data_IF_223974370005
#
_entry.id   IF_223974370005
#
_cell.length_a   1.000
_cell.length_b   1.000
_cell.length_c   1.000
_cell.angle_alpha   90.00
_cell.angle_beta   90.00
_cell.angle_gamma   90.00
#
_symmetry.space_group_name_H-M   'P 1'
#
loop_
_entity.id
_entity.type
_entity.pdbx_description
1 polymer ?
#
# COMPACT_ATOMS: atom_id res chain seq x y z
N UNK A 1 -20.47 16.14 -12.65
CA UNK A 1 -19.84 16.37 -10.93
C UNK A 1 -19.15 17.36 -11.63
N UNK A 2 -18.83 18.09 -10.46
CA UNK A 2 -17.87 19.71 -10.20
C UNK A 2 -16.50 19.75 -10.45
N UNK A 3 -15.48 19.85 -10.60
CA UNK A 3 -14.52 19.74 -10.27
C UNK A 3 -13.55 20.63 -9.39
N UNK A 4 -13.58 20.00 -8.03
CA UNK A 4 -12.60 20.32 -6.62
C UNK A 4 -11.40 19.78 -6.92
N UNK A 5 -10.37 20.78 -7.29
CA UNK A 5 -9.03 20.75 -6.66
C UNK A 5 -8.23 19.77 -8.09
N UNK A 6 -9.15 19.37 -9.40
CA UNK A 6 -8.49 18.63 -10.14
C UNK A 6 -9.31 17.23 -10.21
N UNK A 7 -10.23 16.65 -8.97
CA UNK A 7 -10.79 15.68 -8.77
C UNK A 7 -12.37 16.32 -9.50
N UNK A 8 -12.52 15.08 -10.16
CA UNK A 8 -14.37 14.90 -10.78
C UNK A 8 -15.14 14.25 -9.45
N UNK A 9 -15.05 14.17 -8.66
CA UNK A 9 -15.79 13.17 -7.36
C UNK A 9 -16.86 13.49 -6.70
N UNK A 10 -17.05 14.42 -6.69
CA UNK A 10 -18.51 15.32 -6.41
C UNK A 10 -19.79 15.25 -7.16
N UNK A 11 -20.63 14.53 -6.72
CA UNK A 11 -21.91 14.64 -7.21
C UNK A 11 -22.94 15.74 -6.19
N UNK A 12 -23.12 17.12 -6.98
CA UNK A 12 -23.80 18.24 -5.75
C UNK A 12 -25.84 17.69 -6.42
N UNK A 13 -26.53 17.30 -5.54
CA UNK A 13 -27.77 17.66 -4.93
C UNK A 13 -27.83 18.57 -4.49
N UNK A 14 -28.04 19.93 -4.72
CA UNK A 14 -28.83 20.78 -4.27
C UNK A 14 -27.77 21.19 -2.88
N UNK A 15 -28.20 21.29 -1.87
CA UNK A 15 -27.66 21.60 -0.80
C UNK A 15 -26.56 20.74 -0.44
N UNK A 16 -26.51 19.34 -0.78
CA UNK A 16 -25.78 18.08 -0.76
C UNK A 16 -24.52 17.75 -1.53
N UNK A 17 -23.46 17.30 -1.06
CA UNK A 17 -22.18 16.98 -2.29
C UNK A 17 -22.22 15.72 -1.85
N UNK A 18 -22.26 14.50 -2.82
CA UNK A 18 -21.85 13.62 -2.56
C UNK A 18 -21.08 13.28 -2.94
N UNK A 19 -20.56 12.03 -2.59
CA UNK A 19 -18.97 11.50 -3.17
C UNK A 19 -19.60 9.73 -3.70
N UNK A 20 -19.62 9.68 -4.84
CA UNK A 20 -19.70 7.93 -4.87
C UNK A 20 -18.90 6.99 -4.56
N UNK A 21 -17.78 7.34 -4.63
CA UNK A 21 -17.09 6.22 -4.10
C UNK A 21 -16.71 5.99 -2.18
N UNK A 22 -17.62 6.85 -1.46
CA UNK A 22 -17.53 6.38 -0.49
C UNK A 22 -18.56 5.26 -0.55
N UNK A 23 -19.66 5.12 -1.30
CA UNK A 23 -20.77 3.86 -1.16
C UNK A 23 -20.35 2.79 -1.68
N UNK A 24 -19.80 3.27 -2.85
CA UNK A 24 -18.81 1.72 -3.56
C UNK A 24 -18.23 1.05 -3.09
N UNK A 25 -17.59 1.45 -1.70
CA UNK A 25 -16.68 0.79 -0.94
C UNK A 25 -17.56 -0.06 0.10
N UNK A 26 -19.18 0.30 0.29
CA UNK A 26 -19.91 -0.48 1.08
C UNK A 26 -20.96 -1.60 -0.19
N UNK A 27 -21.15 -0.92 -1.28
CA UNK A 27 -21.49 -1.50 -2.18
C UNK A 27 -20.77 -3.29 -2.50
N UNK A 28 -19.21 -2.55 -2.67
CA UNK A 28 -18.49 -3.60 -2.98
C UNK A 28 -18.43 -4.82 -1.97
N UNK A 29 -17.98 -3.92 -1.12
CA UNK A 29 -18.00 -4.87 0.70
C UNK A 29 -19.49 -6.24 0.50
N UNK A 30 -20.56 -6.02 0.67
CA UNK A 30 -22.18 -6.58 0.53
C UNK A 30 -21.75 -7.52 -1.33
N UNK A 31 -20.90 -6.74 -2.05
CA UNK A 31 -20.95 -7.58 -3.22
C UNK A 31 -20.07 -8.99 -2.94
N UNK A 32 -19.04 -9.03 -2.65
CA UNK A 32 -17.67 -9.94 -1.96
C UNK A 32 -18.38 -10.96 -0.93
N UNK A 33 -19.22 -10.24 0.14
CA UNK A 33 -19.69 -11.07 1.05
C UNK A 33 -20.75 -11.92 0.25
N UNK A 34 -21.47 -11.82 -0.73
CA UNK A 34 -22.16 -12.44 -1.62
C UNK A 34 -22.16 -13.33 -1.93
N UNK A 35 -20.67 -13.04 -3.14
CA UNK A 35 -19.95 -14.23 -3.97
C UNK A 35 -19.42 -15.01 -3.02
N UNK A 36 -18.60 -14.31 -2.11
CA UNK A 36 -17.83 -15.39 -1.53
C UNK A 36 -18.57 -16.12 -0.43
N UNK A 37 -19.07 -16.08 0.26
CA UNK A 37 -20.19 -16.42 0.57
C UNK A 37 -20.85 -17.86 -0.02
N UNK A 38 -20.73 -18.35 -0.99
CA UNK A 38 -21.89 -19.00 -1.68
C UNK A 38 -21.24 -20.05 -1.16
N UNK A 39 -22.15 -21.27 -0.85
CA UNK A 39 -21.85 -22.82 -0.39
C UNK A 39 -20.63 -23.22 -1.23
N UNK A 40 -19.97 -23.97 -0.80
CA UNK A 40 -18.51 -24.76 -1.30
C UNK A 40 -17.57 -23.21 -1.97
N UNK A 41 -17.48 -22.38 -1.91
CA UNK A 41 -16.33 -21.73 -2.45
C UNK A 41 -15.52 -21.26 -1.82
N UNK A 42 -14.09 -21.50 -1.98
CA UNK A 42 -13.16 -22.02 -1.57
C UNK A 42 -12.35 -21.29 -2.55
N UNK A 43 -10.86 -20.46 -2.33
CA UNK A 43 -10.04 -19.98 -2.78
C UNK A 43 -8.87 -20.83 -3.20
N UNK A 44 -9.03 -21.69 -3.42
CA UNK A 44 -7.77 -22.90 -3.54
C UNK A 44 -7.16 -22.37 -5.13
N UNK A 45 -7.60 -21.50 -6.23
CA UNK A 45 -7.04 -22.05 -7.06
C UNK A 45 -6.68 -20.34 -7.47
N UNK A 46 -5.83 -19.98 -8.49
CA UNK A 46 -6.02 -18.84 -9.02
C UNK A 46 -7.05 -18.14 -9.86
N UNK A 47 -7.52 -19.41 -10.74
CA UNK A 47 -9.09 -18.67 -10.98
C UNK A 47 -9.83 -18.50 -10.78
N UNK A 48 -10.36 -18.70 -8.82
CA UNK A 48 -11.12 -18.26 -8.15
C UNK A 48 -10.97 -17.06 -7.59
N UNK A 49 -9.48 -16.73 -7.88
CA UNK A 49 -9.16 -15.36 -7.67
C UNK A 49 -10.32 -14.14 -8.65
N UNK A 50 -9.95 -14.48 -10.06
CA UNK A 50 -10.53 -13.48 -10.89
C UNK A 50 -11.10 -12.89 -10.99
N UNK A 51 -13.03 -12.76 -9.84
CA UNK A 51 -13.83 -12.51 -9.99
C UNK A 51 -13.59 -11.55 -8.80
N UNK A 52 -13.08 -12.14 -7.42
CA UNK A 52 -13.10 -11.26 -6.41
C UNK A 52 -12.00 -10.03 -6.45
N UNK A 53 -10.95 -10.33 -7.43
CA UNK A 53 -9.72 -9.32 -7.58
C UNK A 53 -10.54 -8.32 -8.91
N UNK A 54 -11.72 -8.88 -9.91
CA UNK A 54 -12.34 -8.07 -10.94
C UNK A 54 -13.09 -7.22 -9.85
N UNK A 55 -13.80 -7.91 -9.22
CA UNK A 55 -14.84 -7.02 -7.78
C UNK A 55 -14.61 -5.54 -7.63
N UNK A 56 -13.25 -6.16 -6.51
CA UNK A 56 -12.58 -4.39 -6.01
C UNK A 56 -11.66 -4.04 -7.35
N UNK A 57 -10.95 -4.46 -8.60
CA UNK A 57 -10.04 -3.64 -9.51
C UNK A 57 -11.15 -3.05 -10.15
N UNK A 58 -12.29 -3.32 -10.66
CA UNK A 58 -12.99 -2.55 -11.84
C UNK A 58 -13.32 -1.25 -11.17
N UNK A 59 -13.85 -1.13 -10.23
CA UNK A 59 -14.66 -0.22 -9.51
C UNK A 59 -13.38 0.72 -8.64
N UNK A 60 -11.63 0.61 -8.33
CA UNK A 60 -10.66 0.82 -7.75
C UNK A 60 -10.43 1.85 -9.71
N UNK A 61 -10.32 1.06 -10.61
CA UNK A 61 -9.81 1.89 -11.83
C UNK A 61 -10.72 2.76 -12.24
N UNK A 62 -11.94 2.43 -12.33
CA UNK A 62 -13.20 3.33 -12.56
C UNK A 62 -12.83 4.66 -11.91
N UNK A 63 -13.02 4.63 -10.59
CA UNK A 63 -12.55 5.56 -9.45
C UNK A 63 -11.28 6.46 -9.96
N UNK A 64 -10.24 5.66 -10.01
CA UNK A 64 -9.08 6.40 -10.46
C UNK A 64 -9.16 6.95 -11.90
N UNK A 65 -9.19 6.45 -12.61
CA UNK A 65 -9.76 6.85 -14.24
C UNK A 65 -10.76 8.15 -14.36
N UNK A 66 -12.15 7.59 -14.07
CA UNK A 66 -12.97 8.78 -13.92
C UNK A 66 -12.85 10.00 -13.19
N UNK A 67 -12.51 9.54 -11.74
CA UNK A 67 -12.52 10.83 -11.01
C UNK A 67 -11.60 11.80 -10.37
N UNK A 68 -10.24 10.71 -11.27
CA UNK A 68 -8.95 11.01 -10.92
C UNK A 68 -8.81 10.97 -9.48
N UNK A 69 -9.13 10.31 -8.80
CA UNK A 69 -8.72 10.15 -7.12
C UNK A 69 -8.14 8.93 -7.12
N UNK A 70 -7.34 9.18 -6.37
CA UNK A 70 -6.22 8.12 -6.07
C UNK A 70 -6.65 7.69 -4.79
N UNK A 71 -6.69 8.79 -3.50
CA UNK A 71 -6.88 7.91 -2.23
C UNK A 71 -8.32 6.97 -2.34
N UNK A 72 -9.42 7.09 -2.75
CA UNK A 72 -10.33 6.27 -2.67
C UNK A 72 -10.50 4.85 -3.61
N UNK A 73 -9.17 4.67 -4.70
CA UNK A 73 -9.37 4.11 -5.14
C UNK A 73 -8.41 2.91 -4.47
N UNK A 74 -7.19 3.15 -3.61
CA UNK A 74 -6.63 2.82 -3.29
C UNK A 74 -6.96 2.06 -1.83
N UNK A 75 -8.17 2.41 -1.26
CA UNK A 75 -8.67 1.65 0.11
C UNK A 75 -9.14 0.60 -0.38
N UNK A 76 -9.52 0.03 -1.64
CA UNK A 76 -9.81 -1.50 -2.00
C UNK A 76 -8.97 -1.91 -1.95
N UNK A 77 -7.84 -2.03 -1.58
CA UNK A 77 -6.31 -2.68 -1.69
C UNK A 77 -6.80 -3.41 -0.10
N UNK A 78 -7.46 -2.46 0.75
CA UNK A 78 -8.05 -3.12 2.38
C UNK A 78 -8.65 -4.95 2.46
N UNK A 79 -9.31 -4.94 0.94
CA UNK A 79 -9.84 -5.92 0.90
C UNK A 79 -9.05 -7.40 0.26
N UNK A 80 -7.82 -6.96 0.10
CA UNK A 80 -6.69 -8.03 0.35
C UNK A 80 -6.38 -8.71 1.56
N UNK A 81 -6.52 -8.16 2.75
CA UNK A 81 -6.72 -8.43 3.95
C UNK A 81 -8.10 -9.44 4.40
N UNK A 82 -8.99 -9.53 3.33
CA UNK A 82 -10.31 -10.13 3.87
C UNK A 82 -10.13 -11.19 2.52
N UNK A 83 -9.64 -11.14 1.59
CA UNK A 83 -8.86 -12.57 0.65
C UNK A 83 -8.09 -13.46 1.13
N UNK A 84 -7.11 -12.73 2.58
CA UNK A 84 -5.90 -13.66 2.73
C UNK A 84 -7.05 -14.26 3.94
N UNK A 85 -7.65 -13.46 4.79
CA UNK A 85 -8.33 -14.56 5.81
C UNK A 85 -9.06 -15.47 5.57
N UNK A 86 -9.67 -15.32 4.11
CA UNK A 86 -10.74 -16.79 3.44
C UNK A 86 -9.99 -17.81 2.66
N UNK A 87 -8.24 -17.53 2.79
CA UNK A 87 -7.52 -18.47 2.63
C UNK A 87 -6.85 -18.37 1.49
N UNK A 88 -6.64 -17.46 0.69
CA UNK A 88 -5.90 -16.90 0.23
C UNK A 88 -4.33 -17.00 0.04
N UNK A 89 -3.22 -17.05 -0.48
CA UNK A 89 -1.96 -17.66 -0.23
C UNK A 89 -1.74 -16.31 0.01
N UNK A 90 -0.61 -16.36 1.15
CA UNK A 90 0.34 -15.27 2.02
C UNK A 90 1.64 -14.49 0.77
N UNK A 91 1.58 -15.38 -0.27
CA UNK A 91 2.40 -15.47 -1.42
C UNK A 91 2.12 -13.91 -1.67
N UNK A 92 0.48 -13.89 -2.14
CA UNK A 92 -0.09 -12.59 -2.95
C UNK A 92 0.40 -11.62 -2.31
N UNK A 93 0.25 -11.23 -0.75
CA UNK A 93 0.55 -10.26 -0.17
C UNK A 93 2.08 -10.17 -0.36
N UNK A 94 2.71 -10.80 0.39
CA UNK A 94 4.26 -10.64 0.12
C UNK A 94 4.66 -10.30 -1.09
N UNK A 95 3.84 -10.02 -2.72
CA UNK A 95 4.20 -10.22 -4.08
C UNK A 95 4.02 -8.73 -4.22
N UNK A 96 2.71 -8.28 -2.81
CA UNK A 96 2.60 -7.00 -3.67
C UNK A 96 3.40 -6.21 -1.69
N UNK A 97 4.09 -6.62 -1.56
CA UNK A 97 5.25 -6.06 0.00
C UNK A 97 5.92 -5.46 -1.10
N UNK A 98 7.09 -6.62 -1.60
CA UNK A 98 7.52 -6.89 -2.77
C UNK A 98 7.99 -5.99 -3.86
N UNK A 99 6.68 -5.31 -4.34
CA UNK A 99 6.00 -4.93 -5.61
C UNK A 99 6.23 -3.19 -4.99
N UNK A 100 5.96 -2.87 -3.86
CA UNK A 100 5.87 -1.58 -3.12
C UNK A 100 7.29 -1.50 -2.99
N UNK A 101 8.03 -2.03 -2.29
CA UNK A 101 9.35 -2.08 -2.04
C UNK A 101 10.45 -2.02 -2.64
N UNK A 102 10.06 -2.44 -4.31
CA UNK A 102 10.90 -1.91 -5.58
C UNK A 102 10.79 -1.04 -6.11
N UNK A 103 8.87 -0.81 -5.95
CA UNK A 103 8.74 0.88 -6.67
C UNK A 103 9.53 2.30 -6.06
N UNK A 104 9.22 1.71 -4.49
CA UNK A 104 10.24 3.34 -3.88
C UNK A 104 11.62 2.93 -3.92
N UNK A 105 12.39 2.13 -3.84
CA UNK A 105 13.83 1.90 -3.97
C UNK A 105 14.31 2.18 -5.57
N UNK A 106 13.27 2.03 -6.73
CA UNK A 106 13.66 2.40 -7.73
C UNK A 106 13.56 3.72 -8.20
N UNK A 107 12.36 4.03 -7.21
CA UNK A 107 12.60 5.87 -7.60
C UNK A 107 13.60 6.54 -6.17
N UNK A 108 13.63 5.99 -5.34
CA UNK A 108 13.51 6.72 -3.94
C UNK A 108 15.19 6.98 -4.44
N UNK A 109 15.88 6.09 -5.10
CA UNK A 109 17.65 6.18 -5.60
C UNK A 109 17.76 5.72 -6.85
N UNK A 110 16.85 6.03 -7.98
CA UNK A 110 16.92 5.49 -9.09
C UNK A 110 17.76 7.16 -9.91
N UNK A 111 17.68 8.31 -9.12
CA UNK A 111 18.13 9.68 -9.72
C UNK A 111 19.30 9.82 -8.59
N UNK A 112 19.70 8.78 -7.91
CA UNK A 112 21.03 8.75 -7.57
C UNK A 112 22.24 8.29 -8.41
N UNK A 113 23.47 8.92 -8.64
CA UNK A 113 24.53 8.31 -9.23
C UNK A 113 25.05 7.64 -8.38
N UNK A 114 25.62 6.36 -8.93
CA UNK A 114 26.81 5.70 -8.08
C UNK A 114 28.39 6.43 -7.93
N UNK A 115 28.73 6.29 -6.66
CA UNK A 115 30.07 7.06 -6.40
C UNK A 115 30.88 6.54 -7.49
N UNK A 116 30.68 5.32 -7.43
CA UNK A 116 32.33 4.59 -8.50
C UNK A 116 31.18 3.99 -9.44
N UNK A 117 31.37 4.29 -11.03
CA UNK A 117 31.12 3.69 -12.08
C UNK A 117 29.69 5.07 -12.70
N UNK A 118 29.61 4.09 -13.46
CA UNK A 118 28.21 4.65 -14.21
C UNK A 118 26.69 3.89 -13.97
N UNK A 119 25.54 5.10 -13.47
CA UNK A 119 24.83 3.92 -13.62
C UNK A 119 23.71 4.71 -11.71
N UNK A 120 22.69 4.38 -11.49
CA UNK A 120 21.93 4.43 -10.36
C UNK A 120 21.37 3.46 -9.47
N UNK A 121 22.12 3.95 -8.34
CA UNK A 121 21.98 3.29 -6.91
C UNK A 121 20.73 2.50 -6.73
N UNK A 122 19.47 2.64 -6.94
CA UNK A 122 18.05 2.34 -7.16
C UNK A 122 17.97 1.32 -7.93
N UNK A 123 18.72 0.97 -9.53
CA UNK A 123 18.30 -0.03 -10.50
C UNK A 123 19.65 -1.38 -9.88
N UNK A 124 20.84 -0.62 -9.41
CA UNK A 124 21.60 -1.49 -9.09
C UNK A 124 20.89 -2.16 -7.21
N UNK A 125 20.91 -1.64 -6.55
CA UNK A 125 20.34 -1.86 -5.17
C UNK A 125 18.59 -2.88 -5.69
N UNK A 126 18.04 -2.52 -6.68
CA UNK A 126 16.98 -3.65 -6.72
C UNK A 126 17.48 -4.77 -7.42
N UNK A 127 18.31 -4.68 -8.43
CA UNK A 127 19.23 -5.95 -8.91
C UNK A 127 19.70 -6.85 -7.95
N UNK A 128 20.46 -6.33 -6.47
CA UNK A 128 21.47 -7.00 -5.80
C UNK A 128 20.26 -8.14 -5.07
N UNK A 129 19.16 -7.13 -4.68
CA UNK A 129 17.85 -7.69 -3.95
C UNK A 129 17.51 -8.98 -4.87
N UNK A 130 17.09 -8.92 -6.05
CA UNK A 130 16.99 -9.90 -6.61
C UNK A 130 17.74 -11.05 -6.96
N UNK A 131 18.91 -10.51 -7.04
CA UNK A 131 20.44 -11.81 -6.79
C UNK A 131 19.94 -12.69 -5.50
N UNK A 132 19.66 -11.68 -4.69
CA UNK A 132 19.85 -12.19 -3.32
C UNK A 132 18.72 -13.43 -2.94
N UNK A 133 17.46 -12.81 -3.54
CA UNK A 133 16.74 -13.87 -3.22
C UNK A 133 16.99 -15.29 -4.29
N UNK A 134 17.37 -15.06 -5.36
CA UNK A 134 17.55 -16.32 -6.29
C UNK A 134 18.29 -17.20 -5.34
N UNK A 135 19.58 -16.55 -5.33
CA UNK A 135 20.71 -17.40 -3.81
C UNK A 135 19.81 -18.34 -3.38
N UNK A 136 19.03 -17.49 -2.30
CA UNK A 136 18.49 -17.43 -1.21
C UNK A 136 17.17 -19.28 -1.22
N UNK A 137 16.79 -18.94 -2.76
CA UNK A 137 16.27 -19.75 -2.91
C UNK A 137 16.65 -21.32 -3.47
N UNK A 138 17.82 -20.78 -4.34
CA UNK A 138 19.22 -22.27 -4.39
C UNK A 138 19.53 -22.72 -3.30
N UNK A 139 20.04 -22.18 -2.44
CA UNK A 139 20.42 -22.32 -1.22
C UNK A 139 19.13 -23.27 -0.07
N UNK A 140 18.11 -22.72 -0.30
CA UNK A 140 17.28 -23.61 0.11
C UNK A 140 16.95 -25.17 -0.36
N UNK A 141 17.16 -25.41 -0.87
CA UNK A 141 17.21 -26.68 -1.87
C UNK A 141 18.38 -27.52 -1.00
N UNK A 142 18.68 -28.33 -0.43
CA UNK A 142 19.64 -29.11 0.35
C UNK A 142 20.82 -29.59 -0.97
N UNK A 143 20.43 -30.22 -2.57
CA UNK A 143 20.93 -30.96 -3.00
C UNK A 143 21.98 -29.71 -3.69
N UNK A 144 21.52 -28.21 -3.66
CA UNK A 144 21.99 -27.51 -4.16
C UNK A 144 23.34 -26.34 -3.47
N UNK A 145 23.19 -26.71 -2.39
CA UNK A 145 24.00 -25.73 -1.52
C UNK A 145 25.44 -25.90 -1.93
N UNK A 146 26.10 -26.44 -2.32
CA UNK A 146 27.30 -26.24 -2.92
C UNK A 146 27.42 -25.40 -4.12
N UNK A 147 26.64 -25.65 -4.74
CA UNK A 147 25.88 -24.75 -6.20
C UNK A 147 25.76 -23.83 -5.89
N UNK A 148 25.18 -22.99 -4.52
CA UNK A 148 24.83 -21.57 -4.40
C UNK A 148 25.91 -21.00 -3.56
N UNK A 149 27.03 -21.95 -3.00
CA UNK A 149 27.96 -21.15 -2.60
C UNK A 149 29.28 -21.13 -4.14
N UNK A 150 28.74 -21.93 -5.11
CA UNK A 150 30.12 -21.58 -5.81
C UNK A 150 29.19 -20.07 -6.87
N UNK A 151 27.89 -20.12 -7.14
CA UNK A 151 27.43 -19.09 -7.34
C UNK A 151 27.72 -17.75 -6.95
N UNK A 152 27.74 -17.45 -5.59
CA UNK A 152 28.21 -16.52 -4.23
C UNK A 152 29.37 -16.30 -4.69
N UNK A 153 30.30 -17.30 -5.32
CA UNK A 153 31.67 -16.69 -5.41
C UNK A 153 31.90 -16.03 -6.56
N UNK A 154 31.06 -16.96 -7.50
CA UNK A 154 31.31 -16.08 -9.30
C UNK A 154 30.54 -14.75 -9.20
N UNK A 155 29.63 -14.24 -8.51
CA UNK A 155 29.22 -13.20 -8.25
C UNK A 155 30.12 -12.35 -7.60
N UNK A 156 30.50 -12.74 -6.56
CA UNK A 156 31.55 -11.41 -5.84
C UNK A 156 32.51 -11.34 -6.66
N UNK A 157 32.76 -12.23 -7.52
CA UNK A 157 33.83 -12.23 -8.39
C UNK A 157 33.79 -10.99 -9.35
N UNK A 158 32.58 -11.26 -9.98
CA UNK A 158 32.41 -10.49 -11.06
C UNK A 158 31.90 -9.17 -11.22
N UNK A 159 31.34 -8.82 -9.30
CA UNK A 159 31.74 -7.47 -9.06
C UNK A 159 33.06 -6.94 -8.57
N UNK A 160 33.83 -7.70 -8.37
CA UNK A 160 35.22 -7.80 -7.86
C UNK A 160 35.87 -7.15 -8.98
N UNK A 161 36.06 -7.82 -10.09
CA UNK A 161 36.60 -7.80 -11.14
C UNK A 161 35.80 -6.66 -11.49
N UNK A 162 34.85 -5.50 -11.66
CA UNK A 162 34.08 -4.62 -12.29
C UNK A 162 34.76 -3.72 -11.74
N UNK A 163 34.63 -3.67 -10.24
CA UNK A 163 35.49 -2.47 -9.21
C UNK A 163 36.97 -2.75 -9.54
N UNK A 164 37.42 -3.20 -10.21
CA UNK A 164 39.10 -3.32 -10.44
C UNK A 164 39.08 -2.36 -12.08
N UNK A 165 38.44 -2.87 -12.61
CA UNK A 165 38.16 -2.28 -14.13
C UNK A 165 37.91 -0.82 -13.78
N UNK A 166 36.90 -0.48 -13.15
CA UNK A 166 36.52 0.89 -13.08
C UNK A 166 37.43 2.14 -12.37
N UNK A 167 38.78 1.44 -11.64
CA UNK A 167 39.70 2.32 -11.80
C UNK A 167 40.05 2.60 -12.98
N UNK A 168 40.42 2.10 -14.22
CA UNK A 168 40.47 2.69 -15.36
C UNK A 168 39.80 2.57 -16.65
N UNK A 169 38.39 2.52 -16.59
CA UNK A 169 37.22 2.61 -17.32
C UNK A 169 36.01 2.92 -16.63
N UNK A 170 35.23 3.52 -16.44
CA UNK A 170 34.00 3.89 -16.17
C UNK A 170 33.06 2.78 -16.60
N UNK A 171 33.05 1.44 -15.29
CA UNK A 171 32.03 0.42 -15.91
C UNK A 171 30.68 1.03 -15.78
N UNK A 172 29.58 0.41 -16.49
CA UNK A 172 27.72 0.55 -15.91
C UNK A 172 27.97 -0.38 -15.22
N UNK A 173 27.69 -0.33 -13.91
CA UNK A 173 27.39 -1.31 -12.80
C UNK A 173 25.83 -1.63 -13.26
N UNK A 174 24.64 -0.86 -13.32
CA UNK A 174 23.26 -1.35 -13.85
C UNK A 174 23.62 -2.46 -14.95
N UNK A 175 24.17 -2.32 -15.68
CA UNK A 175 24.52 -3.24 -16.55
C UNK A 175 24.68 -4.74 -16.38
N UNK A 176 26.09 -4.60 -15.76
CA UNK A 176 26.86 -5.54 -15.23
C UNK A 176 25.88 -6.67 -13.84
N UNK A 177 24.96 -5.57 -13.19
CA UNK A 177 23.96 -6.18 -12.28
C UNK A 177 22.95 -6.89 -12.98
N UNK A 178 22.25 -6.36 -13.89
CA UNK A 178 21.33 -6.81 -14.75
C UNK A 178 22.14 -8.51 -15.93
N UNK A 179 23.29 -8.13 -16.37
CA UNK A 179 23.84 -9.53 -16.46
C UNK A 179 23.69 -10.10 -15.86
N UNK A 180 24.59 -9.92 -14.26
CA UNK A 180 24.49 -11.26 -13.17
C UNK A 180 23.03 -11.74 -12.87
N UNK A 181 22.05 -11.03 -12.93
CA UNK A 181 20.65 -11.84 -12.32
C UNK A 181 19.77 -12.46 -13.87
N UNK A 182 19.95 -12.23 -14.98
CA UNK A 182 20.12 -13.14 -16.05
C UNK A 182 20.51 -13.89 -15.94
N UNK A 183 21.95 -14.28 -16.06
CA UNK A 183 22.28 -15.43 -15.37
C UNK A 183 22.25 -16.16 -14.65
N UNK A 184 22.08 -15.66 -13.58
CA UNK A 184 21.23 -16.46 -12.48
C UNK A 184 20.12 -17.18 -12.53
N UNK A 185 18.97 -16.34 -12.98
CA UNK A 185 17.88 -16.83 -13.62
C UNK A 185 17.65 -18.05 -14.86
N UNK A 186 18.98 -17.77 -16.19
CA UNK A 186 18.88 -18.83 -16.56
C UNK A 186 19.38 -19.74 -16.23
N UNK A 187 20.27 -19.95 -15.54
CA UNK A 187 20.68 -21.11 -13.91
C UNK A 187 19.51 -21.66 -13.47
N UNK A 188 18.79 -20.78 -12.83
CA UNK A 188 17.33 -21.55 -12.00
C UNK A 188 16.67 -21.79 -12.90
N UNK A 189 16.61 -21.63 -14.07
CA UNK A 189 15.97 -22.29 -15.18
C UNK A 189 16.20 -23.23 -15.39
N UNK A 190 17.50 -23.99 -15.60
CA UNK A 190 18.23 -24.97 -16.29
C UNK A 190 18.04 -25.99 -15.10
N UNK A 191 18.38 -25.90 -13.68
CA UNK A 191 18.80 -26.55 -12.52
C UNK A 191 16.43 -26.62 -12.37
N UNK A 192 16.12 -25.95 -12.47
CA UNK A 192 14.61 -26.10 -12.53
C UNK A 192 13.69 -27.16 -13.30
N UNK A 193 14.17 -27.35 -14.03
CA UNK A 193 14.31 -28.26 -15.63
C UNK A 193 15.31 -29.65 -15.05
N UNK A 194 16.15 -29.58 -14.92
CA UNK A 194 16.81 -30.79 -14.41
C UNK A 194 16.61 -31.59 -13.77
N UNK A 195 16.37 -30.90 -11.81
CA UNK A 195 15.60 -31.85 -10.88
C UNK A 195 14.04 -31.67 -10.80
N UNK A 196 13.53 -31.28 -11.88
CA UNK A 196 12.23 -31.36 -12.04
C UNK A 196 11.76 -30.09 -10.53
N UNK A 197 12.10 -28.87 -10.39
CA UNK A 197 11.99 -28.59 -8.99
C UNK A 197 11.40 -27.03 -9.21
N UNK A 198 9.68 -27.32 -9.63
CA UNK A 198 8.63 -26.26 -9.86
C UNK A 198 8.93 -25.06 -9.43
N UNK A 199 9.22 -24.70 -7.64
CA UNK A 199 9.25 -23.83 -6.92
C UNK A 199 10.54 -23.01 -7.83
N UNK A 200 11.89 -23.75 -8.32
CA UNK A 200 12.64 -22.84 -8.39
C UNK A 200 11.98 -22.07 -9.92
N UNK A 201 11.46 -22.61 -10.34
CA UNK A 201 11.26 -21.75 -12.37
C UNK A 201 9.93 -20.75 -11.44
N UNK A 202 8.98 -20.99 -10.51
CA UNK A 202 8.75 -19.88 -10.21
C UNK A 202 9.19 -18.55 -9.68
N UNK A 203 10.51 -19.04 -9.13
CA UNK A 203 11.05 -17.81 -8.19
C UNK A 203 12.05 -17.02 -9.56
N UNK A 204 12.71 -17.52 -11.08
CA UNK A 204 13.20 -17.28 -11.77
C UNK A 204 12.14 -16.34 -12.95
N UNK A 205 10.38 -17.05 -12.48
CA UNK A 205 9.52 -16.10 -13.15
C UNK A 205 9.40 -15.32 -12.75
N UNK A 206 9.31 -15.33 -11.16
CA UNK A 206 8.95 -13.95 -10.44
C UNK A 206 10.29 -12.44 -10.31
N UNK A 207 11.04 -13.08 -10.84
CA UNK A 207 12.51 -12.26 -11.13
C UNK A 207 12.62 -11.80 -11.92
N UNK A 208 12.22 -12.31 -13.55
CA UNK A 208 12.21 -11.64 -14.80
C UNK A 208 10.83 -10.69 -14.80
N UNK A 209 9.38 -11.23 -13.75
CA UNK A 209 8.48 -9.68 -13.97
C UNK A 209 8.92 -8.81 -13.31
N UNK A 210 9.82 -8.76 -11.99
CA UNK A 210 10.43 -8.28 -11.04
C UNK A 210 11.17 -7.07 -12.07
N UNK A 211 12.26 -7.67 -13.08
CA UNK A 211 13.33 -7.09 -13.43
C UNK A 211 11.83 -6.06 -14.12
N UNK A 212 11.23 -6.75 -15.33
CA UNK A 212 10.52 -5.44 -15.86
C UNK A 212 9.58 -4.31 -15.11
N UNK A 213 9.14 -5.01 -14.17
CA UNK A 213 8.51 -4.28 -12.89
C UNK A 213 9.28 -3.11 -12.89
N UNK A 214 10.45 -2.77 -12.41
CA UNK A 214 11.48 -2.13 -12.04
C UNK A 214 11.91 -0.99 -13.30
N UNK A 215 12.14 -1.72 -14.55
CA UNK A 215 11.87 -1.20 -15.72
C UNK A 215 10.94 -0.02 -15.81
N UNK A 216 9.66 -0.36 -15.85
CA UNK A 216 8.05 0.15 -16.24
C UNK A 216 7.86 0.88 -14.98
N UNK A 217 8.08 0.83 -13.22
CA UNK A 217 8.27 1.77 -12.63
C UNK A 217 9.06 3.13 -13.34
N UNK A 218 10.15 2.83 -13.54
CA UNK A 218 10.93 4.36 -13.80
C UNK A 218 10.03 4.98 -15.00
N UNK A 219 9.65 4.06 -15.41
CA UNK A 219 8.71 4.92 -17.19
C UNK A 219 7.29 5.32 -16.38
N UNK A 220 6.75 4.52 -15.79
CA UNK A 220 5.27 5.55 -15.37
C UNK A 220 5.75 6.25 -14.32
N UNK A 221 6.38 6.66 -13.18
CA UNK A 221 6.89 7.46 -12.76
C UNK A 221 6.94 8.47 -13.69
N UNK A 222 7.39 8.68 -14.60
CA UNK A 222 8.31 9.61 -15.03
C UNK A 222 7.23 9.99 -16.61
N UNK A 223 6.55 9.50 -17.02
CA UNK A 223 5.38 9.47 -17.92
C UNK A 223 4.12 9.26 -17.86
N UNK A 224 3.32 8.45 -16.76
CA UNK A 224 1.95 8.16 -16.61
C UNK A 224 1.48 8.66 -15.52
N UNK A 225 2.59 9.26 -14.22
CA UNK A 225 1.68 9.70 -13.37
C UNK A 225 1.62 11.08 -13.52
N UNK A 226 0.96 12.23 -13.31
CA UNK A 226 0.39 13.09 -13.46
C UNK A 226 1.47 14.03 -12.25
N UNK A 227 1.25 15.44 -12.60
CA UNK A 227 2.86 16.18 -11.87
C UNK A 227 2.16 16.23 -10.48
N UNK A 228 1.68 16.49 -10.14
CA UNK A 228 0.65 16.42 -8.78
C UNK A 228 1.17 15.27 -8.17
N UNK A 229 0.77 14.05 -8.53
CA UNK A 229 1.13 12.70 -7.83
C UNK A 229 2.27 12.54 -8.01
N UNK A 230 2.93 12.65 -9.01
CA UNK A 230 4.68 12.59 -9.18
C UNK A 230 4.97 13.95 -7.87
N UNK A 231 4.91 15.15 -7.54
CA UNK A 231 5.73 15.75 -6.87
C UNK A 231 5.38 15.13 -5.25
N UNK A 232 4.11 14.09 -4.61
CA UNK A 232 3.87 13.83 -3.53
C UNK A 232 4.50 13.01 -3.24
N UNK A 233 4.93 11.92 -4.21
CA UNK A 233 5.87 10.92 -4.23
C UNK A 233 7.39 11.67 -3.75
N UNK A 234 7.50 12.56 -4.65
CA UNK A 234 9.37 12.78 -4.23
C UNK A 234 9.68 13.74 -3.19
N UNK A 235 8.06 14.46 -2.52
CA UNK A 235 8.15 15.22 -1.40
C UNK A 235 8.41 13.66 -0.17
N UNK A 236 7.32 12.70 -0.35
CA UNK A 236 7.44 11.85 0.47
C UNK A 236 9.33 10.98 0.68
N UNK A 237 9.42 11.20 -0.49
CA UNK A 237 11.18 10.50 -0.22
C UNK A 237 12.17 11.20 0.02
N UNK A 238 11.63 12.54 0.11
CA UNK A 238 12.75 13.63 0.42
C UNK A 238 13.62 14.05 -0.61
N UNK A 239 13.01 13.87 -1.86
CA UNK A 239 13.82 14.33 -3.08
C UNK A 239 13.25 15.21 -3.78
N UNK A 240 12.87 15.82 -3.09
CA UNK A 240 12.07 17.63 -3.46
C UNK A 240 11.38 17.92 -2.33
N UNK A 241 12.23 19.72 -2.05
CA UNK A 241 11.23 20.46 -1.61
C UNK A 241 10.10 21.07 -1.92
N UNK A 242 8.76 20.70 -1.45
CA UNK A 242 7.77 21.51 -1.93
C UNK A 242 7.12 22.43 -0.97
N UNK A 243 7.46 23.58 -0.61
CA UNK A 243 7.32 24.52 0.45
C UNK A 243 5.97 25.54 -0.02
N UNK A 244 5.25 24.97 -0.66
CA UNK A 244 3.66 25.84 -1.06
C UNK A 244 2.81 24.76 -1.18
N UNK A 245 3.10 23.47 -1.76
CA UNK A 245 2.55 22.70 -1.86
C UNK A 245 2.19 21.32 -0.79
N UNK A 246 1.92 20.14 -1.35
CA UNK A 246 1.89 18.88 -0.37
C UNK A 246 2.94 18.29 0.88
N UNK A 247 3.97 19.10 0.30
CA UNK A 247 4.87 18.79 1.12
C UNK A 247 5.13 20.61 2.53
N UNK A 248 4.35 21.25 2.06
CA UNK A 248 4.36 21.89 3.71
C UNK A 248 3.11 21.54 4.04
N UNK A 249 2.26 20.62 4.02
CA UNK A 249 1.17 20.29 4.24
C UNK A 249 1.83 19.58 5.50
N UNK A 250 2.39 18.32 4.86
CA UNK A 250 2.99 17.75 5.58
C UNK A 250 4.10 18.13 6.80
N UNK A 251 4.95 18.90 6.55
CA UNK A 251 5.91 19.65 7.74
C UNK A 251 4.95 20.69 8.55
N UNK A 252 3.85 20.87 8.12
CA UNK A 252 3.06 21.71 8.97
C UNK A 252 2.00 21.09 10.30
N UNK A 253 1.55 19.60 9.35
CA UNK A 253 1.31 18.61 10.27
C UNK A 253 2.15 18.51 11.24
N UNK A 254 3.37 18.06 11.01
CA UNK A 254 4.68 17.39 11.64
C UNK A 254 4.57 18.24 12.92
N UNK A 255 4.96 19.80 12.49
CA UNK A 255 5.23 20.81 13.21
C UNK A 255 3.87 20.70 14.59
N UNK A 256 2.93 20.82 13.65
CA UNK A 256 1.93 20.59 14.95
C UNK A 256 1.63 19.33 15.81
N UNK A 257 2.00 18.58 15.19
CA UNK A 257 1.53 17.27 15.96
C UNK A 257 3.74 17.67 17.03
N UNK A 258 4.69 17.79 16.43
CA UNK A 258 5.60 17.63 17.16
C UNK A 258 5.65 19.19 18.81
N UNK A 259 5.09 20.36 18.32
CA UNK A 259 4.47 21.15 19.15
C UNK A 259 3.68 20.77 20.55
N UNK A 260 3.11 19.47 20.02
CA UNK A 260 1.93 19.27 21.36
C UNK A 260 2.86 18.44 22.15
N UNK A 261 3.71 18.14 22.31
CA UNK A 261 4.87 17.62 23.31
C UNK A 261 4.06 15.84 23.78
N UNK A 262 4.23 15.86 25.28
CA UNK A 262 3.58 15.18 25.97
C UNK A 262 2.38 15.35 26.04
N UNK A 263 1.53 16.13 27.00
CA UNK A 263 0.34 16.89 27.92
C UNK A 263 -0.27 17.49 26.27
N UNK A 264 -0.14 17.81 25.33
CA UNK A 264 -0.60 19.20 24.63
C UNK A 264 -0.58 20.33 24.63
N UNK A 265 -1.00 21.01 24.29
CA UNK A 265 -1.24 22.51 24.83
C UNK A 265 -2.74 23.12 25.21
N UNK A 266 -3.46 22.31 25.12
CA UNK A 266 -4.82 22.07 26.06
C UNK A 266 -5.58 22.09 24.56
N UNK A 267 -7.25 22.35 24.97
CA UNK A 267 -7.89 22.20 23.76
C UNK A 267 -8.46 24.09 23.44
N UNK A 268 -8.41 23.73 22.42
CA UNK A 268 -8.83 24.92 21.36
C UNK A 268 -7.29 25.93 21.66
N UNK A 269 -6.12 25.35 22.63
CA UNK A 269 -5.21 26.36 22.40
C UNK A 269 -4.22 25.55 21.36
N UNK A 270 -4.34 25.41 20.50
CA UNK A 270 -3.31 24.86 19.17
C UNK A 270 -2.98 26.14 18.57
N UNK A 271 -1.58 26.14 18.28
CA UNK A 271 -1.20 27.39 17.31
C UNK A 271 -1.30 27.52 15.95
N UNK A 272 -0.75 26.01 15.89
CA UNK A 272 -0.56 25.67 14.10
C UNK A 272 -1.73 25.64 13.64
N UNK A 273 -2.69 24.79 14.16
CA UNK A 273 -4.02 24.52 13.72
C UNK A 273 -5.19 25.81 14.05
N UNK A 274 -5.29 26.36 15.34
CA UNK A 274 -6.22 27.65 14.99
C UNK A 274 -5.84 28.58 14.09
N UNK A 275 -4.42 29.16 13.87
CA UNK A 275 -3.87 29.96 12.96
C UNK A 275 -4.31 29.41 11.32
N UNK A 276 -4.88 28.07 11.25
CA UNK A 276 -4.56 27.42 9.50
C UNK A 276 -3.74 27.44 9.21
N UNK A 277 -2.58 27.09 9.84
CA UNK A 277 -1.29 26.99 9.46
C UNK A 277 -1.22 25.27 8.59
N UNK A 278 -1.78 24.31 8.52
CA UNK A 278 -2.27 22.88 8.13
C UNK A 278 -3.55 23.13 7.25
N UNK A 279 -3.05 23.06 6.02
CA UNK A 279 -4.47 23.07 4.85
C UNK A 279 -5.29 22.19 5.48
N UNK A 280 -6.38 22.13 5.35
CA UNK A 280 -7.20 20.88 5.01
C UNK A 280 -7.53 20.04 6.55
N UNK A 281 -7.24 20.71 7.27
CA UNK A 281 -7.14 20.01 9.09
C UNK A 281 -7.89 19.53 9.35
N UNK A 282 -9.46 19.99 8.73
CA UNK A 282 -10.77 19.51 9.62
C UNK A 282 -11.18 17.87 8.64
N UNK A 283 -10.28 17.90 7.53
CA UNK A 283 -10.65 17.00 6.58
C UNK A 283 -9.36 15.67 6.72
N UNK A 284 -8.47 15.73 6.07
CA UNK A 284 -7.27 15.04 5.74
C UNK A 284 -6.10 14.51 6.89
N UNK A 285 -6.16 15.90 7.65
CA UNK A 285 -4.80 16.21 8.71
C UNK A 285 -5.71 16.13 9.93
N UNK A 286 -6.86 15.95 10.27
CA UNK A 286 -7.74 15.65 11.97
C UNK A 286 -6.67 15.83 12.74
N UNK A 287 -5.74 14.61 12.46
CA UNK A 287 -5.44 13.78 13.84
C UNK A 287 -4.21 15.02 14.01
N UNK A 288 -3.77 15.76 13.05
CA UNK A 288 -2.78 16.68 13.82
C UNK A 288 -3.44 17.47 14.48
N UNK A 289 -4.53 17.83 15.10
CA UNK A 289 -5.01 19.10 15.38
C UNK A 289 -5.41 17.78 16.90
N UNK A 290 -5.41 16.74 17.24
CA UNK A 290 -5.44 15.80 18.56
C UNK A 290 -3.56 16.02 18.94
N UNK A 291 -2.77 15.46 18.09
CA UNK A 291 -1.20 15.61 18.46
C UNK A 291 -1.29 17.36 19.09
N UNK A 292 -1.78 18.29 18.35
CA UNK A 292 -1.15 19.98 19.26
C UNK A 292 -2.14 20.05 20.24
N UNK A 293 -3.18 19.57 20.29
CA UNK A 293 -4.15 20.13 21.46
C UNK A 293 -3.93 19.18 22.72
N UNK A 294 -3.70 17.41 22.46
CA UNK A 294 -3.99 16.80 23.18
C UNK A 294 -2.67 15.95 23.45
N UNK A 295 -1.63 16.47 22.62
CA UNK A 295 -0.25 15.76 22.40
C UNK A 295 -0.22 14.34 22.32
N UNK A 296 0.72 13.47 22.95
CA UNK A 296 1.18 11.94 22.80
C UNK A 296 0.02 11.16 23.51
N UNK A 297 -0.41 11.74 24.69
CA UNK A 297 -0.98 10.78 25.38
C UNK A 297 -2.47 10.61 24.48
N UNK A 298 -2.95 12.19 24.31
CA UNK A 298 -4.50 12.28 23.51
C UNK A 298 -4.33 11.54 22.27
N UNK A 299 -3.23 11.38 21.30
CA UNK A 299 -2.85 11.02 20.27
C UNK A 299 -3.22 8.95 20.37
N UNK A 300 -2.14 8.68 21.35
CA UNK A 300 -2.23 7.13 22.24
C UNK A 300 -3.69 6.91 22.41
N UNK A 301 -4.89 7.87 22.96
CA UNK A 301 -5.70 7.30 23.38
C UNK A 301 -6.52 7.31 22.47
N UNK A 302 -6.50 8.10 21.27
CA UNK A 302 -7.06 7.91 19.90
C UNK A 302 -6.95 7.30 19.54
N UNK A 303 -6.25 6.39 18.68
CA UNK A 303 -5.12 5.43 18.44
C UNK A 303 -5.81 3.86 19.23
N UNK A 304 -5.90 4.01 20.44
CA UNK A 304 -6.12 2.66 21.08
C UNK A 304 -7.88 2.76 21.07
N UNK A 305 -8.87 4.00 21.08
CA UNK A 305 -9.86 3.63 20.90
C UNK A 305 -10.08 3.27 19.78
N UNK A 306 -9.41 3.13 18.35
CA UNK A 306 -10.03 2.85 16.99
C UNK A 306 -9.31 1.29 16.92
N UNK A 307 -8.08 0.73 17.87
CA UNK A 307 -7.45 -0.47 17.79
C UNK A 307 -8.65 -1.16 18.32
N UNK A 308 -9.25 -1.05 19.94
CA UNK A 308 -10.25 -1.31 20.31
C UNK A 308 -11.52 -1.54 19.62
N UNK A 309 -12.04 -0.73 18.84
CA UNK A 309 -13.21 -0.53 17.93
C UNK A 309 -12.60 -1.80 16.62
N UNK A 310 -11.56 -1.63 16.08
CA UNK A 310 -11.56 -2.54 14.90
C UNK A 310 -11.29 -3.99 15.86
N UNK A 311 -10.78 -3.96 16.60
CA UNK A 311 -11.01 -5.39 17.81
C UNK A 311 -12.40 -6.01 17.73
N UNK A 312 -13.12 -5.00 18.43
CA UNK A 312 -14.96 -5.26 18.54
C UNK A 312 -15.25 -5.73 16.85
N UNK A 313 -14.85 -4.98 15.63
CA UNK A 313 -15.14 -5.64 14.60
C UNK A 313 -14.99 -7.10 14.28
N UNK A 314 -13.75 -7.26 14.47
CA UNK A 314 -13.08 -8.40 14.12
C UNK A 314 -13.55 -9.50 14.99
N UNK A 315 -13.84 -9.50 16.39
CA UNK A 315 -14.83 -9.88 17.20
C UNK A 315 -16.57 -10.17 16.94
N UNK A 316 -16.73 -9.47 16.61
CA UNK A 316 -18.08 -9.44 15.63
C UNK A 316 -18.23 -10.38 14.60
N UNK A 317 -17.07 -10.29 13.82
CA UNK A 317 -16.61 -11.16 12.15
C UNK A 317 -16.40 -12.71 13.05
N UNK A 318 -15.65 -12.87 14.00
CA UNK A 318 -15.31 -14.29 14.28
C UNK A 318 -16.92 -15.18 14.91
N UNK A 319 -17.39 -14.58 15.21
CA UNK A 319 -18.86 -14.88 16.24
C UNK A 319 -20.04 -15.30 14.97
N UNK A 320 -20.09 -14.87 13.86
CA UNK A 320 -20.83 -14.80 12.45
C UNK A 320 -20.51 -16.28 12.40
N UNK A 321 -21.96 -16.93 12.38
CA UNK A 321 -21.95 -18.45 11.55
C UNK A 321 -22.40 -18.07 10.22
N UNK A 322 -22.94 -17.30 9.83
CA UNK A 322 -23.26 -17.32 7.98
C UNK A 322 -21.38 -16.59 7.60
N UNK A 323 -21.21 -17.21 6.84
CA UNK A 323 -19.67 -17.12 5.44
C UNK A 323 -20.03 -15.82 5.32
N UNK A 324 -20.87 -15.37 4.69
CA UNK A 324 -21.40 -13.74 3.34
C UNK A 324 -21.33 -13.19 5.06
N UNK A 325 -21.58 -13.05 6.04
CA UNK A 325 -21.77 -12.31 7.01
C UNK A 325 -20.50 -11.73 7.53
N UNK A 326 -19.88 -13.05 7.32
CA UNK A 326 -18.41 -13.04 8.65
C UNK A 326 -17.41 -12.27 7.43
N UNK A 327 -17.93 -12.76 5.72
CA UNK A 327 -16.68 -11.91 5.07
C UNK A 327 -17.51 -10.45 5.45
N UNK A 328 -18.43 -9.85 5.41
CA UNK A 328 -18.88 -8.69 5.48
C UNK A 328 -18.10 -7.51 6.32
N UNK A 329 -18.18 -8.79 7.78
CA UNK A 329 -18.00 -8.62 8.95
C UNK A 329 -16.25 -8.22 8.29
N UNK A 330 -15.64 -8.70 8.00
CA UNK A 330 -14.00 -8.80 8.09
C UNK A 330 -13.54 -7.45 6.70
N UNK A 331 -14.65 -7.00 5.63
CA UNK A 331 -14.52 -5.88 5.11
C UNK A 331 -14.54 -4.29 5.51
N UNK A 332 -15.74 -4.65 6.32
CA UNK A 332 -15.68 -3.09 7.25
C UNK A 332 -14.40 -3.20 8.30
N UNK A 333 -14.00 -4.16 8.91
CA UNK A 333 -12.59 -3.88 10.20
C UNK A 333 -11.69 -3.46 9.01
N UNK A 334 -11.87 -4.44 7.88
CA UNK A 334 -10.33 -3.98 6.99
C UNK A 334 -10.23 -2.36 6.23
N UNK A 335 -11.55 -2.03 6.14
CA UNK A 335 -11.52 -0.91 5.36
C UNK A 335 -11.38 0.08 6.67
N UNK A 336 -12.19 0.15 7.70
CA UNK A 336 -11.39 1.11 8.75
C UNK A 336 -10.23 0.96 9.22
N UNK A 337 -9.52 -0.11 9.07
CA UNK A 337 -8.06 -0.13 9.58
C UNK A 337 -7.79 0.63 8.50
N UNK A 338 -7.67 0.62 7.17
CA UNK A 338 -6.84 0.57 5.98
C UNK A 338 -7.06 2.17 6.40
N UNK A 339 -7.98 3.06 6.41
CA UNK A 339 -8.40 4.59 6.54
C UNK A 339 -7.57 5.24 7.94
N UNK A 340 -7.59 4.53 8.75
CA UNK A 340 -6.76 4.55 10.18
C UNK A 340 -5.49 4.76 9.60
N UNK A 341 -4.33 3.88 9.36
CA UNK A 341 -3.36 3.61 9.10
C UNK A 341 -2.90 4.63 7.88
N UNK A 342 -3.67 4.67 6.88
CA UNK A 342 -3.55 6.05 5.80
C UNK A 342 -3.15 7.17 6.25
N UNK A 343 -3.81 7.61 7.25
CA UNK A 343 -4.56 8.59 7.74
C UNK A 343 -3.87 9.13 8.53
N UNK A 344 -3.19 8.36 9.24
CA UNK A 344 -1.88 8.56 10.98
C UNK A 344 -1.01 8.81 9.77
N UNK A 345 -0.88 7.68 9.34
CA UNK A 345 0.53 7.47 8.10
C UNK A 345 1.22 8.52 7.58
N UNK A 346 -0.25 9.44 7.18
CA UNK A 346 0.17 10.69 6.52
C UNK A 346 0.22 11.61 6.66
N UNK A 347 -0.34 11.48 8.30
CA UNK A 347 0.14 12.95 8.92
C UNK A 347 0.89 12.78 9.75
N UNK A 348 1.76 12.15 10.03
CA UNK A 348 3.30 11.53 10.09
C UNK A 348 4.03 11.56 9.02
N UNK A 349 4.03 11.81 7.99
CA UNK A 349 4.94 11.95 6.69
C UNK A 349 5.36 10.62 6.76
N UNK A 350 4.87 9.34 7.04
CA UNK A 350 5.27 7.78 6.74
C UNK A 350 4.64 7.55 5.18
N UNK A 351 3.70 8.17 4.49
CA UNK A 351 3.28 7.92 3.99
C UNK A 351 2.36 9.40 2.55
N UNK A 352 2.37 9.24 1.79
CA UNK A 352 2.44 10.56 0.39
C UNK A 352 0.78 10.48 0.84
N UNK A 353 0.40 12.40 0.94
CA UNK A 353 -0.74 12.52 0.82
C UNK A 353 -1.75 12.45 -0.04
N UNK A 354 -2.06 11.34 0.49
CA UNK A 354 -3.27 10.90 -0.81
C UNK A 354 -4.61 11.41 -0.21
N UNK A 355 -4.97 11.96 0.71
CA UNK A 355 -6.55 12.77 0.59
C UNK A 355 -7.73 11.45 1.68
N UNK A 356 -7.22 10.82 2.37
CA UNK A 356 -8.31 9.79 3.37
C UNK A 356 -8.24 10.32 4.02
N UNK A 357 -10.02 10.43 4.59
CA UNK A 357 -10.36 10.97 6.02
C UNK A 357 -10.31 9.97 6.71
N UNK A 358 -10.41 9.85 8.28
CA UNK A 358 -10.08 9.61 9.23
C UNK A 358 -11.62 8.91 9.68
N UNK A 359 -11.90 7.86 9.49
CA UNK A 359 -13.87 7.22 9.79
C UNK A 359 -14.24 7.87 11.35
N UNK A 360 -15.94 8.73 10.82
CA UNK A 360 -15.68 9.02 12.52
C UNK A 360 -15.22 10.44 13.16
N UNK A 361 -14.44 10.99 12.67
CA UNK A 361 -13.56 11.76 13.40
C UNK A 361 -13.12 12.68 12.10
N UNK A 362 -12.83 12.54 10.98
CA UNK A 362 -12.89 13.65 10.06
C UNK A 362 -13.97 14.68 9.52
N UNK A 363 -14.14 15.85 9.33
CA UNK A 363 -15.53 17.02 8.62
C UNK A 363 -15.59 16.21 7.29
N UNK A 364 -16.53 15.61 6.71
CA UNK A 364 -17.04 15.04 5.74
C UNK A 364 -18.52 14.91 5.24
N UNK A 365 -19.86 14.94 4.96
CA UNK A 365 -20.94 14.53 5.17
C UNK A 365 -21.08 13.11 4.42
N UNK A 366 -20.03 13.39 3.19
CA UNK A 366 -20.40 11.71 2.37
C UNK A 366 -19.80 10.62 3.57
N UNK A 367 -18.60 10.82 4.04
CA UNK A 367 -17.53 9.72 3.98
C UNK A 367 -18.25 9.74 5.83
N UNK A 368 -18.89 10.42 6.21
CA UNK A 368 -19.23 10.26 7.25
C UNK A 368 -21.32 9.35 7.08
N UNK A 369 -21.57 8.94 6.40
CA UNK A 369 -22.76 8.50 5.33
C UNK A 369 -22.40 7.33 5.05
N UNK A 370 -21.01 7.09 4.68
CA UNK A 370 -20.17 5.82 4.10
C UNK A 370 -19.79 4.95 5.36
N UNK A 371 -19.65 5.65 6.32
CA UNK A 371 -18.68 4.82 7.10
C UNK A 371 -19.92 4.03 8.42
N UNK A 372 -20.68 5.06 8.07
CA UNK A 372 -22.47 4.46 8.95
C UNK A 372 -23.03 3.99 8.42
N UNK A 373 -23.30 3.70 7.46
CA UNK A 373 -23.83 2.95 6.40
C UNK A 373 -23.50 1.55 6.87
N UNK A 374 -21.61 1.16 6.52
CA UNK A 374 -20.74 0.00 6.71
C UNK A 374 -21.15 -0.37 8.00
N UNK A 375 -21.10 0.40 9.03
CA UNK A 375 -21.19 -0.22 10.49
C UNK A 375 -22.46 -0.76 10.71
N UNK A 376 -23.98 -0.02 10.38
CA UNK A 376 -24.94 -0.04 10.58
C UNK A 376 -25.60 -1.33 10.18
N UNK A 377 -25.19 -1.45 8.76
CA UNK A 377 -25.37 -2.78 8.04
C UNK A 377 -24.68 -3.69 8.64
N UNK A 378 -23.67 -3.98 9.47
CA UNK A 378 -22.56 -4.62 9.82
C UNK A 378 -23.64 -5.59 11.27
N UNK A 379 -24.23 -4.23 11.74
CA UNK A 379 -24.77 -4.39 13.06
C UNK A 379 -26.42 -4.93 13.07
N UNK A 380 -27.02 -4.92 11.82
CA UNK A 380 -28.22 -5.37 11.51
C UNK A 380 -27.95 -6.69 11.45
N UNK A 381 -26.86 -7.11 10.52
CA UNK A 381 -26.78 -8.26 10.04
C UNK A 381 -26.50 -9.12 11.71
N UNK A 382 -25.19 -8.54 12.16
CA UNK A 382 -25.10 -9.26 13.20
C UNK A 382 -26.10 -9.43 14.61
N UNK A 383 -27.03 -8.56 14.56
CA UNK A 383 -28.47 -8.75 15.48
C UNK A 383 -29.16 -9.91 14.71
N UNK A 384 -29.27 -9.71 13.46
CA UNK A 384 -29.88 -10.82 12.82
C UNK A 384 -29.66 -12.96 12.90
N UNK A 385 -28.22 -12.77 13.65
CA UNK A 385 -28.08 -13.79 13.57
C UNK A 385 -27.91 -15.22 14.07
N UNK A 386 -29.28 -15.14 15.08
CA UNK A 386 -30.34 -15.52 15.86
C UNK A 386 -31.49 -15.87 15.46
N UNK A 387 -31.86 -15.15 14.26
CA UNK A 387 -33.36 -15.19 13.88
C UNK A 387 -32.90 -16.36 12.71
N UNK A 388 -31.64 -16.24 11.95
CA UNK A 388 -31.72 -17.64 10.70
C UNK A 388 -31.72 -18.92 11.78
N UNK A 389 -32.30 -19.19 12.79
CA UNK A 389 -32.10 -20.40 13.78
C UNK A 389 -33.48 -20.80 13.80
N UNK A 390 -34.80 -20.20 13.67
CA UNK A 390 -35.80 -20.32 14.19
C UNK A 390 -36.20 -20.84 12.58
#
# INVERSE_FOLDING_TARGET
AHDIKGSMSWISLGPVNLQPAEFAKCIVALAIAKYMGRYEYKLRTWRDLIVPFAMIGVPALIIMILQKETGSALVFAAFLLVFYRQGMSGYVLWIGVAAVALFLMSIRWGQVPLPLGTGSVGILSCMLLLTAVEIYFICKEHRLRWQALILIGSVLLVYGISLLVNIWVAVPFNWVSMGVVIALVLYTIFVSIYWRKYILFIVAAFTVFCIGYTHACDFAFKKVLQPHQRIRIEVLLGMKEDPSGAGYNVNQARIAVGSGRFFGKGYLHGTQTKLQFVPEQDTDFIFCTVGEEWGFVGSIGVLLLYLFFILRLIMIAERQRNVSTRIYAYSVASIFLFHLTINVGMVLGLLPVIGIPLPFFSYGGSSLWGFTLLLFILLRLDAARMEQLR
#
